data_IF_494787988630
#
_entry.id   IF_494787988630
#
_cell.length_a   1.000
_cell.length_b   1.000
_cell.length_c   1.000
_cell.angle_alpha   90.00
_cell.angle_beta   90.00
_cell.angle_gamma   90.00
#
_symmetry.space_group_name_H-M   'P 1'
#
loop_
_entity.id
_entity.type
_entity.pdbx_description
1 polymer ?
#
# COMPACT_ATOMS: atom_id res chain seq x y z
N UNK A 1 -11.90 -22.18 28.83
CA UNK A 1 -11.96 -22.10 27.33
C UNK A 1 -10.90 -21.26 26.76
N UNK A 2 -9.49 -21.88 26.24
CA UNK A 2 -9.02 -21.28 25.40
C UNK A 2 -9.07 -20.95 24.00
N UNK A 3 -9.71 -19.95 23.77
CA UNK A 3 -9.63 -19.72 22.16
C UNK A 3 -8.10 -18.57 21.65
N UNK A 4 -7.64 -18.80 22.34
CA UNK A 4 -6.49 -17.53 22.26
C UNK A 4 -5.66 -18.61 21.46
N UNK A 5 -5.25 -19.91 21.26
CA UNK A 5 -4.50 -20.64 20.13
C UNK A 5 -4.81 -21.04 19.25
N UNK A 6 -6.14 -20.69 18.31
CA UNK A 6 -6.89 -20.68 17.21
C UNK A 6 -6.73 -19.76 16.59
N UNK A 7 -6.95 -18.61 17.38
CA UNK A 7 -6.77 -17.37 16.47
C UNK A 7 -5.25 -16.95 15.93
N UNK A 8 -4.19 -17.35 16.66
CA UNK A 8 -2.85 -17.15 16.60
C UNK A 8 -2.46 -18.13 15.35
N UNK A 9 -3.17 -19.09 15.25
CA UNK A 9 -2.74 -19.88 14.27
C UNK A 9 -3.21 -19.84 12.78
N UNK A 10 -4.25 -18.62 12.55
CA UNK A 10 -5.24 -18.36 11.61
C UNK A 10 -3.79 -16.87 11.02
N UNK A 11 -3.72 -15.98 11.89
CA UNK A 11 -2.93 -14.97 11.58
C UNK A 11 -1.28 -15.65 11.05
N UNK A 12 -1.13 -16.29 11.20
CA UNK A 12 0.38 -16.84 10.47
C UNK A 12 0.01 -17.71 9.50
N UNK A 13 -1.10 -18.07 8.63
CA UNK A 13 -1.12 -18.55 7.08
C UNK A 13 -0.67 -17.59 6.33
N UNK A 14 -0.17 -18.61 5.44
CA UNK A 14 0.21 -17.45 4.49
C UNK A 14 -0.89 -17.62 2.82
N UNK A 15 -1.09 -16.74 2.15
CA UNK A 15 -2.18 -16.62 1.06
C UNK A 15 -1.98 -17.30 -0.01
N UNK A 16 -1.22 -18.76 -0.08
CA UNK A 16 -0.72 -19.10 -1.10
C UNK A 16 -1.76 -19.67 -2.09
N UNK A 17 -2.95 -19.59 -1.75
CA UNK A 17 -4.02 -19.54 -2.63
C UNK A 17 -4.29 -18.51 -3.66
N UNK A 18 -3.73 -17.28 -3.47
CA UNK A 18 -3.89 -16.33 -4.21
C UNK A 18 -2.51 -15.72 -5.13
N UNK A 19 -2.68 -15.92 -6.39
CA UNK A 19 -1.49 -15.43 -7.22
C UNK A 19 -0.68 -14.37 -6.82
N UNK A 20 0.55 -14.43 -6.55
CA UNK A 20 1.35 -13.90 -6.33
C UNK A 20 1.63 -13.39 -4.71
N UNK A 21 1.05 -14.10 -3.74
CA UNK A 21 0.97 -13.62 -2.35
C UNK A 21 1.57 -14.88 -1.29
N UNK A 22 1.95 -15.46 -1.95
CA UNK A 22 2.82 -16.47 -1.05
C UNK A 22 3.53 -15.88 -0.34
N UNK A 23 4.15 -14.60 -0.27
CA UNK A 23 5.02 -14.51 0.62
C UNK A 23 4.30 -13.43 2.17
N UNK A 24 2.80 -13.14 0.99
CA UNK A 24 1.91 -12.34 2.40
C UNK A 24 0.96 -13.01 3.56
N UNK A 25 0.65 -12.98 4.84
CA UNK A 25 0.59 -13.70 5.28
C UNK A 25 -1.23 -13.20 5.56
N UNK A 26 -1.56 -13.38 7.01
CA UNK A 26 -3.59 -12.67 6.84
C UNK A 26 -2.66 -11.75 7.38
N UNK A 27 -1.90 -11.53 8.73
CA UNK A 27 -2.07 -10.25 9.41
C UNK A 27 -1.65 -9.30 8.68
N UNK A 28 -0.93 -9.24 7.61
CA UNK A 28 -0.42 -8.16 6.00
C UNK A 28 -1.79 -7.80 5.76
N UNK A 29 -2.85 -8.20 6.00
CA UNK A 29 -4.32 -8.01 5.12
C UNK A 29 -4.64 -6.41 5.61
N UNK A 30 -5.07 -5.57 4.64
CA UNK A 30 -5.34 -4.50 5.44
C UNK A 30 -6.99 -4.26 5.93
N UNK A 31 -6.76 -3.83 6.98
CA UNK A 31 -8.17 -3.43 8.12
C UNK A 31 -9.26 -3.67 7.34
N UNK A 32 -10.28 -4.73 8.11
CA UNK A 32 -11.86 -4.29 7.19
C UNK A 32 -11.86 -5.52 5.95
N UNK A 33 -10.70 -6.79 5.92
CA UNK A 33 -10.55 -7.92 5.12
C UNK A 33 -11.24 -8.58 6.11
N UNK A 34 -10.21 -8.67 6.70
CA UNK A 34 -10.62 -10.40 7.67
C UNK A 34 -10.69 -9.84 9.42
N UNK A 35 -10.00 -8.78 9.34
CA UNK A 35 -9.74 -8.52 10.92
C UNK A 35 -9.90 -6.76 11.16
N UNK A 36 -10.43 -6.74 12.13
CA UNK A 36 -10.37 -5.02 12.55
C UNK A 36 -12.09 -4.90 12.41
N UNK A 37 -12.84 -3.20 12.72
CA UNK A 37 -14.23 -3.63 11.93
C UNK A 37 -14.53 -4.14 10.69
N UNK A 38 -14.81 -5.38 10.13
CA UNK A 38 -15.25 -5.54 8.93
C UNK A 38 -16.59 -5.07 8.67
N UNK A 39 -17.49 -4.57 9.61
CA UNK A 39 -18.85 -3.80 9.30
C UNK A 39 -18.82 -2.12 9.13
N UNK A 40 -18.00 -1.75 9.65
CA UNK A 40 -17.40 -0.33 9.12
C UNK A 40 -18.02 0.34 7.53
N UNK A 41 -18.28 1.54 7.70
CA UNK A 41 -18.65 2.05 6.06
C UNK A 41 -17.60 2.03 5.35
N UNK A 42 -16.18 1.58 5.98
CA UNK A 42 -15.22 1.86 4.69
C UNK A 42 -15.04 0.63 4.41
N UNK A 43 -14.94 -0.54 4.85
CA UNK A 43 -14.90 -1.95 4.64
C UNK A 43 -16.02 -2.26 3.93
N UNK A 44 -17.22 -1.98 4.30
CA UNK A 44 -18.68 -2.33 3.14
C UNK A 44 -18.04 -1.61 1.77
N UNK A 45 -17.85 -0.36 1.90
CA UNK A 45 -17.40 0.53 0.73
C UNK A 45 -16.15 -0.44 -0.41
N UNK A 46 -15.29 -0.73 0.37
CA UNK A 46 -14.32 -1.65 0.01
C UNK A 46 -14.39 -3.33 -0.57
N UNK A 47 -15.94 -3.84 0.22
CA UNK A 47 -15.79 -5.24 -0.32
C UNK A 47 -16.89 -4.53 -1.85
N UNK A 48 -18.04 -4.14 -1.26
CA UNK A 48 -18.80 -3.55 -2.72
C UNK A 48 -17.84 -2.87 -3.89
N UNK A 49 -16.59 -2.65 -3.57
CA UNK A 49 -16.14 -1.97 -4.64
C UNK A 49 -15.89 -3.07 -5.52
N UNK A 50 -15.08 -4.06 -4.71
CA UNK A 50 -14.47 -5.41 -5.24
C UNK A 50 -15.51 -6.88 -6.01
N UNK A 51 -17.08 -6.78 -5.36
CA UNK A 51 -17.74 -7.24 -6.31
C UNK A 51 -18.11 -6.45 -7.15
N UNK A 52 -17.80 -4.81 -7.91
CA UNK A 52 -18.27 -4.42 -8.62
C UNK A 52 -17.66 -3.91 -9.69
N UNK A 53 -15.96 -3.98 -9.37
CA UNK A 53 -14.71 -3.95 -10.48
C UNK A 53 -15.40 -4.88 -11.49
N UNK A 54 -15.27 -6.17 -11.86
CA UNK A 54 -15.72 -7.09 -12.94
C UNK A 54 -16.49 -6.35 -13.76
N UNK A 55 -17.60 -5.91 -13.63
CA UNK A 55 -18.39 -4.98 -14.32
C UNK A 55 -18.11 -3.63 -15.06
N UNK A 56 -16.79 -2.97 -14.79
CA UNK A 56 -16.08 -1.86 -15.27
C UNK A 56 -15.98 -2.46 -16.57
N UNK A 57 -15.95 -1.59 -17.25
CA UNK A 57 -15.27 -1.55 -19.13
C UNK A 57 -13.87 -1.55 -19.01
N UNK A 58 -13.25 -0.85 -17.73
CA UNK A 58 -11.81 -0.99 -17.89
C UNK A 58 -11.46 -0.61 -16.54
N UNK A 59 -10.36 -1.14 -15.36
CA UNK A 59 -9.90 -0.91 -14.29
C UNK A 59 -8.63 0.19 -14.07
N UNK A 60 -8.36 1.35 -14.18
CA UNK A 60 -7.30 2.26 -14.54
C UNK A 60 -6.35 2.20 -13.17
N UNK A 61 -5.01 1.62 -13.04
CA UNK A 61 -4.12 1.41 -11.60
C UNK A 61 -3.01 2.36 -12.13
N UNK A 62 -2.55 3.15 -10.81
CA UNK A 62 -0.96 4.08 -10.67
C UNK A 62 0.03 3.00 -10.76
N UNK A 63 0.42 2.06 -11.49
CA UNK A 63 1.21 0.83 -11.44
C UNK A 63 1.86 1.08 -12.92
N UNK A 64 2.53 -0.34 -13.26
CA UNK A 64 2.97 -0.49 -14.76
C UNK A 64 3.33 -2.20 -14.68
N UNK A 65 3.03 -2.19 -16.41
CA UNK A 65 3.24 -4.04 -15.92
C UNK A 65 4.34 -5.25 -15.12
N UNK A 66 5.85 -4.17 -15.33
CA UNK A 66 6.89 -4.89 -15.28
C UNK A 66 7.05 -4.80 -13.62
N UNK A 67 6.27 -4.30 -12.57
CA UNK A 67 6.55 -4.17 -11.08
C UNK A 67 6.18 -5.65 -11.06
N UNK A 68 5.14 -5.82 -11.03
CA UNK A 68 4.69 -7.64 -10.46
C UNK A 68 4.06 -8.01 -11.44
N UNK A 69 4.55 -9.06 -12.28
CA UNK A 69 4.08 -9.43 -13.64
C UNK A 69 2.82 -10.50 -12.84
N UNK A 70 3.24 -11.52 -11.88
CA UNK A 70 2.04 -12.17 -11.31
C UNK A 70 1.01 -11.44 -10.40
N UNK A 71 1.20 -10.58 -10.18
CA UNK A 71 0.31 -9.76 -9.68
C UNK A 71 -0.61 -8.85 -10.42
N UNK A 72 0.10 -8.64 -11.69
CA UNK A 72 -0.69 -7.93 -12.68
C UNK A 72 -1.61 -8.76 -13.58
N UNK A 73 -1.39 -10.02 -13.93
CA UNK A 73 -1.90 -10.67 -14.59
C UNK A 73 -2.62 -11.18 -13.91
N UNK A 74 -3.08 -11.83 -12.71
CA UNK A 74 -4.09 -12.27 -12.19
C UNK A 74 -5.65 -11.32 -12.17
N UNK A 75 -5.60 -9.85 -12.07
CA UNK A 75 -6.81 -9.11 -12.22
C UNK A 75 -7.15 -9.48 -13.57
N UNK A 76 -5.94 -9.90 -14.76
CA UNK A 76 -6.42 -9.43 -16.27
C UNK A 76 -7.63 -10.83 -16.37
N UNK A 77 -7.81 -11.89 -15.53
CA UNK A 77 -8.38 -13.28 -15.33
C UNK A 77 -9.81 -12.89 -14.91
N UNK A 78 -9.88 -11.48 -14.29
CA UNK A 78 -11.08 -11.64 -13.74
C UNK A 78 -11.61 -10.20 -13.73
N UNK A 79 -10.64 -9.31 -14.78
CA UNK A 79 -11.91 -8.04 -14.57
C UNK A 79 -12.15 -8.11 -16.42
N UNK A 80 -12.68 -6.96 -17.08
CA UNK A 80 -13.21 -6.83 -18.47
C UNK A 80 -11.70 -6.05 -19.60
N UNK A 81 -10.88 -5.13 -18.66
CA UNK A 81 -9.89 -4.56 -18.84
C UNK A 81 -8.98 -4.10 -17.97
N UNK A 82 -7.36 -4.30 -17.55
CA UNK A 82 -6.49 -3.66 -16.85
C UNK A 82 -6.16 -2.55 -17.17
N UNK A 83 -5.84 -1.28 -16.98
CA UNK A 83 -5.15 -0.46 -17.63
C UNK A 83 -3.70 -0.35 -16.28
N UNK A 84 -2.38 -0.15 -16.56
CA UNK A 84 -1.76 0.31 -15.89
C UNK A 84 -1.05 1.36 -16.60
N UNK A 85 -1.59 2.12 -15.91
CA UNK A 85 -1.40 3.89 -16.19
C UNK A 85 -0.06 5.02 -15.35
N UNK A 86 0.47 4.25 -14.29
CA UNK A 86 1.81 4.72 -13.97
C UNK A 86 3.26 4.10 -14.27
N UNK A 87 4.12 4.63 -13.26
CA UNK A 87 3.88 6.32 -12.00
C UNK A 87 3.39 7.41 -12.63
N UNK A 88 2.29 7.91 -11.75
CA UNK A 88 1.80 9.18 -12.21
C UNK A 88 2.85 10.39 -12.16
N UNK A 89 4.57 10.15 -10.90
CA UNK A 89 5.03 10.99 -11.54
C UNK A 89 5.98 10.83 -12.70
N UNK A 90 5.87 10.61 -13.33
CA UNK A 90 6.43 10.57 -14.37
C UNK A 90 5.66 10.63 -15.96
N UNK A 91 4.27 10.30 -15.31
CA UNK A 91 3.18 10.14 -16.34
C UNK A 91 1.97 11.19 -16.31
N UNK A 92 2.00 12.18 -15.36
CA UNK A 92 1.52 13.11 -15.16
C UNK A 92 2.11 14.51 -14.00
N UNK A 93 3.60 14.68 -14.05
CA UNK A 93 4.26 15.17 -13.00
C UNK A 93 3.39 16.33 -12.69
N UNK A 94 3.58 16.24 -10.95
CA UNK A 94 2.91 17.43 -10.83
C UNK A 94 3.69 18.91 -10.68
N UNK A 95 2.55 19.70 -11.10
CA UNK A 95 3.32 21.06 -10.66
C UNK A 95 4.21 21.55 -9.71
N UNK A 96 5.56 22.08 -10.37
CA UNK A 96 6.65 22.31 -9.60
C UNK A 96 6.30 22.96 -8.13
N UNK A 97 6.59 22.30 -6.59
CA UNK A 97 5.87 22.96 -5.49
C UNK A 97 7.22 24.00 -5.20
N UNK A 98 7.02 25.24 -4.75
CA UNK A 98 7.96 25.93 -4.43
C UNK A 98 8.56 24.99 -2.92
N UNK A 99 10.24 25.07 -2.93
CA UNK A 99 10.32 24.87 -2.03
C UNK A 99 11.24 25.73 -0.24
N UNK A 100 9.68 26.22 -0.15
CA UNK A 100 9.19 27.34 0.94
C UNK A 100 10.56 26.40 2.70
N UNK A 101 10.84 25.47 2.37
CA UNK A 101 11.95 25.04 3.17
C UNK A 101 13.26 25.34 3.00
N UNK A 102 13.45 25.17 1.64
CA UNK A 102 14.73 25.20 1.46
C UNK A 102 15.67 23.96 1.32
N UNK A 103 15.12 22.79 1.16
CA UNK A 103 15.64 21.80 1.52
C UNK A 103 16.35 20.88 0.27
N UNK A 104 15.79 21.40 -1.13
CA UNK A 104 17.14 21.15 -2.40
C UNK A 104 18.30 21.78 -2.39
N UNK A 105 18.55 23.33 -1.85
CA UNK A 105 19.71 23.89 -1.84
C UNK A 105 20.60 23.05 -0.53
N UNK A 106 20.05 22.77 0.61
CA UNK A 106 20.47 22.19 1.90
C UNK A 106 20.79 20.73 1.22
N UNK A 107 19.74 19.92 0.17
CA UNK A 107 20.82 18.74 -0.37
C UNK A 107 21.86 18.79 -1.12
N UNK A 108 22.41 19.71 -2.10
CA UNK A 108 23.24 20.03 -2.96
C UNK A 108 24.47 20.11 -2.29
N UNK A 109 24.62 20.27 -0.62
CA UNK A 109 25.67 20.63 0.10
C UNK A 109 26.37 19.12 0.88
N UNK A 110 25.60 18.55 0.52
CA UNK A 110 25.42 16.83 1.21
C UNK A 110 26.58 15.78 0.14
N UNK A 111 27.18 15.25 0.78
CA UNK A 111 27.63 13.53 0.11
C UNK A 111 26.45 12.77 -0.42
N UNK A 112 26.55 12.60 -1.48
CA UNK A 112 26.03 11.52 -2.52
C UNK A 112 25.40 10.22 -1.80
N UNK A 113 24.17 10.27 -1.41
CA UNK A 113 23.33 8.41 -0.83
C UNK A 113 24.09 8.83 0.89
N UNK A 114 24.10 9.97 1.59
CA UNK A 114 24.50 10.62 2.53
C UNK A 114 23.09 11.22 3.65
N UNK A 115 21.47 11.08 2.83
CA UNK A 115 20.47 11.63 3.59
C UNK A 115 19.83 10.72 3.78
N UNK A 116 18.93 10.58 4.87
CA UNK A 116 18.16 9.90 4.94
C UNK A 116 16.61 10.78 4.57
N UNK A 117 15.58 10.29 3.36
CA UNK A 117 14.67 11.00 3.92
C UNK A 117 13.00 9.91 4.62
N UNK A 118 12.38 11.08 5.52
CA UNK A 118 11.91 10.55 6.35
C UNK A 118 10.36 11.03 6.26
N UNK A 119 9.56 10.42 6.02
CA UNK A 119 8.31 11.11 6.29
C UNK A 119 6.93 9.25 6.32
N UNK A 120 6.19 10.07 7.20
CA UNK A 120 4.90 9.03 6.99
C UNK A 120 3.52 8.96 5.99
N UNK A 121 3.59 9.88 5.16
CA UNK A 121 2.46 10.27 4.48
C UNK A 121 1.76 11.41 5.01
N UNK A 122 0.54 11.98 4.45
CA UNK A 122 -0.59 13.22 4.56
C UNK A 122 -1.27 13.07 6.08
N UNK A 123 -1.02 11.67 6.44
CA UNK A 123 -2.33 11.17 7.44
C UNK A 123 -1.30 11.09 8.77
N UNK A 124 -0.80 10.06 8.52
CA UNK A 124 -0.24 9.11 9.78
C UNK A 124 1.00 9.90 10.92
N UNK A 125 1.22 9.98 12.13
CA UNK A 125 1.86 10.61 12.92
C UNK A 125 2.49 9.45 13.55
N UNK A 126 3.72 9.07 13.85
CA UNK A 126 3.98 7.85 14.67
C UNK A 126 3.69 8.32 16.44
N UNK A 127 3.59 7.13 17.17
CA UNK A 127 3.36 7.58 18.66
C UNK A 127 4.52 8.45 19.04
N UNK A 128 4.34 9.02 20.32
CA UNK A 128 5.46 9.85 20.87
C UNK A 128 6.81 9.08 20.80
N UNK A 129 6.65 7.69 21.90
CA UNK A 129 7.58 7.42 22.00
C UNK A 129 8.60 6.36 20.34
N UNK A 130 8.12 6.30 19.72
CA UNK A 130 8.85 6.12 18.07
C UNK A 130 9.50 7.30 17.70
N UNK A 131 8.29 8.35 17.91
CA UNK A 131 9.18 9.80 17.39
C UNK A 131 10.41 9.98 18.19
N UNK A 132 10.08 9.76 19.34
CA UNK A 132 11.56 9.92 20.32
C UNK A 132 12.77 8.49 19.99
N UNK A 133 12.08 7.47 19.68
CA UNK A 133 13.26 6.31 19.18
C UNK A 133 13.70 6.84 18.15
N UNK A 134 13.34 7.27 17.10
CA UNK A 134 13.77 7.59 15.77
C UNK A 134 14.82 9.04 15.80
N UNK A 135 14.70 9.94 16.62
CA UNK A 135 15.57 11.05 17.57
C UNK A 135 17.39 9.96 17.81
N UNK A 136 16.96 8.66 18.12
CA UNK A 136 18.43 7.73 18.85
C UNK A 136 19.27 8.23 17.52
N UNK A 137 20.73 8.26 17.98
CA UNK A 137 21.87 7.67 16.80
C UNK A 137 22.07 6.81 16.28
#
# INVERSE_FOLDING_TARGET
>A
MQLLPIIGRVQDQTLDFIPGFSAIKVEDLPEGIVFGDIESPFACMLHKMGLMLPRATAVATNSFEELEPIVTNDPKSKLQKVLAVGPFDLSSPPQLILDASGCLPWLDNKKEASVAYVSFGSIATPPPNEIVALQKP
#
